data_IF_134303380074
#
_entry.id   IF_134303380074
#
_cell.length_a   1.000
_cell.length_b   1.000
_cell.length_c   1.000
_cell.angle_alpha   90.00
_cell.angle_beta   90.00
_cell.angle_gamma   90.00
#
_symmetry.space_group_name_H-M   'P 1'
#
loop_
_entity.id
_entity.type
_entity.pdbx_description
1 polymer ?
#
# COMPACT_ATOMS: atom_id res chain seq x y z
N UNK A 1 13.61 42.75 -11.77
CA UNK A 1 13.23 42.23 -10.28
C UNK A 1 12.08 41.27 -10.47
N UNK A 2 12.14 39.72 -10.21
CA UNK A 2 11.31 38.89 -9.99
C UNK A 2 10.37 38.95 -8.67
N UNK A 3 9.19 39.00 -8.97
CA UNK A 3 8.40 39.68 -7.21
C UNK A 3 8.15 37.99 -6.72
N UNK A 4 8.76 37.43 -5.63
CA UNK A 4 9.09 36.39 -4.95
C UNK A 4 7.57 36.52 -4.56
N UNK A 5 7.09 35.27 -5.09
CA UNK A 5 5.80 34.62 -3.94
C UNK A 5 5.89 34.53 -2.54
N UNK A 6 4.89 34.95 -1.56
CA UNK A 6 4.57 34.99 -0.53
C UNK A 6 4.38 33.58 -0.35
N UNK A 7 5.12 33.06 0.67
CA UNK A 7 4.89 31.10 0.74
C UNK A 7 3.16 31.01 1.31
N UNK A 8 2.85 30.33 1.25
CA UNK A 8 1.44 30.67 1.80
C UNK A 8 1.25 29.50 3.17
N UNK A 9 0.58 30.26 4.00
CA UNK A 9 0.66 29.84 5.21
C UNK A 9 -0.11 28.19 5.46
N UNK A 10 0.43 27.46 6.27
CA UNK A 10 0.18 25.71 5.94
C UNK A 10 -1.06 25.87 6.73
N UNK A 11 -2.21 24.94 6.02
CA UNK A 11 -3.08 24.77 7.37
C UNK A 11 -3.21 24.20 8.50
N UNK A 12 -3.99 24.96 9.52
CA UNK A 12 -3.93 24.01 10.59
C UNK A 12 -4.15 22.66 10.85
N UNK A 13 -4.48 22.15 10.05
CA UNK A 13 -4.99 20.45 10.04
C UNK A 13 -3.53 19.79 9.57
N UNK A 14 -2.93 20.44 9.11
CA UNK A 14 -1.50 19.91 8.72
C UNK A 14 -0.81 20.09 9.97
N UNK A 15 -0.58 21.18 10.27
CA UNK A 15 0.26 21.60 11.40
C UNK A 15 -0.17 20.18 12.86
N UNK A 16 -1.07 20.50 13.22
CA UNK A 16 -2.00 19.16 14.33
C UNK A 16 -1.61 17.44 13.87
N UNK A 17 -2.13 17.41 12.43
CA UNK A 17 -1.30 15.86 12.17
C UNK A 17 0.38 15.94 12.55
N UNK A 18 0.97 16.88 12.30
CA UNK A 18 2.37 16.61 12.31
C UNK A 18 2.71 16.20 13.93
N UNK A 19 2.03 17.39 14.80
CA UNK A 19 1.70 17.33 16.56
C UNK A 19 1.99 15.68 16.67
N UNK A 20 0.77 15.39 16.51
CA UNK A 20 0.40 13.73 16.82
C UNK A 20 1.07 13.09 16.32
N UNK A 21 1.56 13.17 15.01
CA UNK A 21 2.51 11.81 14.67
C UNK A 21 3.91 12.34 15.34
N UNK A 22 4.57 13.19 15.90
CA UNK A 22 5.41 13.71 16.68
C UNK A 22 5.03 13.06 18.02
N UNK A 23 4.05 13.53 18.90
CA UNK A 23 3.83 12.68 20.16
C UNK A 23 3.86 11.30 19.87
N UNK A 24 3.12 10.86 18.96
CA UNK A 24 3.13 9.31 18.92
C UNK A 24 4.81 8.82 18.95
N UNK A 25 5.46 9.24 17.63
CA UNK A 25 6.90 8.63 17.82
C UNK A 25 7.55 9.31 19.23
N UNK A 26 7.14 9.76 19.65
CA UNK A 26 8.20 10.43 21.03
C UNK A 26 7.41 9.16 22.10
N UNK A 27 5.90 9.09 22.46
CA UNK A 27 5.94 7.88 23.13
C UNK A 27 6.65 6.74 22.67
N UNK A 28 6.53 6.26 21.30
CA UNK A 28 6.85 5.03 20.83
C UNK A 28 8.64 5.07 21.40
N UNK A 29 9.13 6.42 21.09
CA UNK A 29 10.20 6.18 21.30
C UNK A 29 10.99 5.93 22.63
N UNK A 30 10.50 6.35 23.84
CA UNK A 30 10.59 5.65 24.83
C UNK A 30 10.26 4.57 25.63
N UNK A 31 9.42 3.71 24.62
CA UNK A 31 8.94 2.56 24.64
C UNK A 31 9.90 1.55 24.07
N UNK A 32 10.50 1.75 23.23
CA UNK A 32 11.83 1.07 22.62
C UNK A 32 12.90 0.95 23.38
N UNK A 33 13.41 1.40 24.32
CA UNK A 33 13.96 1.11 25.25
C UNK A 33 14.12 -0.13 25.93
N UNK A 34 12.36 -0.17 26.09
CA UNK A 34 11.95 -1.32 27.61
C UNK A 34 12.15 -2.83 26.98
N UNK A 35 13.22 -3.24 27.50
CA UNK A 35 12.57 -4.86 26.80
C UNK A 35 11.36 -5.49 27.72
N UNK A 36 11.01 -5.70 26.88
CA UNK A 36 9.76 -7.00 27.55
C UNK A 36 10.12 -7.87 28.01
N UNK A 37 9.14 -8.46 28.55
CA UNK A 37 9.46 -9.89 29.94
C UNK A 37 8.43 -10.73 30.04
N UNK A 38 8.15 -12.04 29.79
CA UNK A 38 7.21 -12.88 30.38
C UNK A 38 6.60 -12.54 28.66
N UNK A 39 5.20 -12.63 28.79
CA UNK A 39 3.89 -12.91 27.93
C UNK A 39 4.25 -11.83 26.71
N UNK A 40 5.08 -10.77 27.01
CA UNK A 40 4.87 -9.51 26.17
C UNK A 40 6.38 -9.68 25.29
N UNK A 41 7.48 -10.83 25.33
CA UNK A 41 8.68 -11.11 25.29
C UNK A 41 8.62 -10.88 23.24
N UNK A 42 7.78 -11.39 22.48
CA UNK A 42 7.47 -11.36 21.61
C UNK A 42 7.83 -9.87 20.55
N UNK A 43 7.39 -8.99 21.78
CA UNK A 43 8.01 -7.35 21.56
C UNK A 43 8.88 -6.87 21.00
N UNK A 44 9.99 -7.71 21.36
CA UNK A 44 11.46 -7.55 21.49
C UNK A 44 12.03 -8.09 19.74
N UNK A 45 10.97 -9.11 19.51
CA UNK A 45 11.55 -9.61 17.86
C UNK A 45 11.66 -8.90 16.74
N UNK A 46 12.68 -9.20 16.37
CA UNK A 46 12.56 -7.73 15.01
C UNK A 46 12.39 -8.96 13.45
N UNK A 47 12.14 -8.28 12.59
CA UNK A 47 12.77 -9.15 11.17
C UNK A 47 14.20 -9.09 11.05
N UNK A 48 14.73 -9.96 10.45
CA UNK A 48 15.94 -10.24 9.51
C UNK A 48 16.53 -9.14 8.76
N UNK A 49 15.46 -8.39 8.59
CA UNK A 49 16.45 -6.99 7.23
C UNK A 49 16.24 -5.82 8.94
N UNK A 50 15.56 -6.10 9.93
CA UNK A 50 15.31 -4.83 10.60
C UNK A 50 16.99 -4.74 11.38
N UNK A 51 17.02 -6.01 11.64
CA UNK A 51 18.18 -6.46 12.84
C UNK A 51 20.12 -5.47 11.88
N UNK A 52 19.58 -5.38 10.47
CA UNK A 52 20.68 -5.49 9.68
C UNK A 52 21.18 -3.95 9.61
N UNK A 53 20.58 -3.01 10.62
CA UNK A 53 20.55 -1.39 10.99
C UNK A 53 21.37 -0.94 9.35
N UNK A 54 21.16 -1.33 8.35
CA UNK A 54 21.36 -0.49 7.18
C UNK A 54 19.69 0.01 6.69
N UNK A 55 19.53 0.93 7.39
CA UNK A 55 18.20 2.10 6.34
C UNK A 55 16.61 0.83 6.52
N UNK A 56 16.24 -0.16 7.52
CA UNK A 56 15.18 -0.74 6.98
C UNK A 56 14.27 -0.01 6.95
N UNK A 57 13.92 0.67 6.66
CA UNK A 57 12.14 1.36 6.72
C UNK A 57 11.51 1.22 8.04
N UNK A 58 10.27 1.13 7.84
CA UNK A 58 9.52 1.20 9.17
C UNK A 58 9.36 -0.20 10.10
N UNK A 59 9.41 0.33 11.24
CA UNK A 59 9.66 -1.29 12.16
C UNK A 59 8.42 -2.15 12.02
N UNK A 60 8.44 -3.13 12.20
CA UNK A 60 7.18 -4.07 12.36
C UNK A 60 6.09 -3.67 13.41
N UNK A 61 4.97 -4.06 13.03
CA UNK A 61 3.69 -3.86 14.05
C UNK A 61 3.98 -4.81 15.11
N UNK A 62 3.54 -3.95 16.20
CA UNK A 62 3.25 -5.31 16.82
C UNK A 62 3.01 -6.51 16.64
N UNK A 63 1.61 -6.63 15.64
CA UNK A 63 1.02 -8.01 15.20
C UNK A 63 1.63 -8.88 14.31
N UNK A 64 2.93 -8.32 13.50
CA UNK A 64 4.19 -8.50 12.57
C UNK A 64 5.15 -9.19 13.65
N UNK A 65 5.25 -8.66 14.43
CA UNK A 65 6.37 -9.05 15.33
C UNK A 65 6.11 -10.13 16.09
N UNK A 66 4.50 -10.17 16.41
CA UNK A 66 3.71 -11.82 16.88
C UNK A 66 4.24 -12.80 15.65
N UNK A 67 3.97 -12.39 14.73
CA UNK A 67 4.01 -13.34 13.68
C UNK A 67 5.65 -13.48 13.41
N UNK A 68 6.19 -13.33 12.93
CA UNK A 68 8.10 -13.24 13.48
C UNK A 68 7.87 -13.82 14.12
N UNK A 69 7.80 -14.22 15.76
CA UNK A 69 7.86 -15.04 17.06
C UNK A 69 7.52 -15.82 16.78
N UNK A 70 6.35 -15.95 16.41
CA UNK A 70 5.45 -17.59 16.31
C UNK A 70 6.65 -18.16 15.53
N UNK A 71 7.07 -17.73 14.41
CA UNK A 71 7.86 -18.57 13.25
C UNK A 71 9.24 -18.97 13.64
N UNK A 72 9.61 -18.01 14.50
CA UNK A 72 11.08 -18.15 14.88
C UNK A 72 11.32 -19.42 16.02
N UNK A 73 9.80 -19.56 16.61
CA UNK A 73 9.44 -20.92 18.13
C UNK A 73 9.06 -21.96 17.27
N UNK A 74 8.57 -22.00 15.93
CA UNK A 74 8.38 -23.34 14.97
C UNK A 74 9.60 -23.52 13.84
N UNK A 75 10.71 -23.30 14.57
CA UNK A 75 11.77 -23.46 13.77
C UNK A 75 11.93 -22.79 12.28
N UNK A 76 11.49 -21.70 12.29
CA UNK A 76 11.68 -20.72 11.40
C UNK A 76 10.63 -20.50 10.19
N UNK A 77 9.28 -21.95 10.68
CA UNK A 77 8.72 -21.64 9.98
C UNK A 77 6.69 -22.26 10.49
N UNK A 78 6.05 -21.64 10.05
CA UNK A 78 4.48 -21.92 10.55
C UNK A 78 3.44 -22.11 9.49
N UNK A 79 2.45 -22.67 9.66
CA UNK A 79 0.89 -22.65 9.22
C UNK A 79 0.21 -21.42 9.39
N UNK A 80 -0.36 -21.17 8.41
CA UNK A 80 -1.37 -19.88 8.84
C UNK A 80 -2.19 -20.43 9.88
N UNK A 81 -2.84 -21.28 10.34
CA UNK A 81 -3.93 -22.05 11.73
C UNK A 81 -2.46 -21.66 13.08
N UNK A 82 -1.40 -22.08 12.81
CA UNK A 82 -0.51 -21.74 13.73
C UNK A 82 -0.07 -20.30 14.29
N UNK A 83 -0.17 -19.14 13.12
CA UNK A 83 -0.42 -18.12 13.37
C UNK A 83 -1.18 -17.22 13.66
N UNK A 84 -2.73 -17.78 13.43
CA UNK A 84 -3.42 -17.06 14.07
C UNK A 84 -4.17 -17.99 15.12
N UNK A 85 -3.46 -18.86 16.10
CA UNK A 85 -3.97 -19.07 17.01
C UNK A 85 -3.00 -18.58 18.32
N UNK A 86 -1.91 -18.64 17.65
CA UNK A 86 -0.36 -17.61 18.67
C UNK A 86 -1.01 -16.23 18.39
N UNK A 87 -1.84 -15.68 17.48
CA UNK A 87 -1.73 -14.26 17.15
C UNK A 87 -3.16 -14.17 18.38
N UNK A 88 -3.94 -14.56 18.62
CA UNK A 88 -5.46 -15.05 19.11
C UNK A 88 -5.26 -15.01 20.53
N UNK A 89 -4.27 -15.93 21.07
CA UNK A 89 -3.29 -15.95 22.35
C UNK A 89 -2.84 -14.69 23.03
N UNK A 90 -2.46 -14.13 22.05
CA UNK A 90 -0.88 -12.35 22.46
C UNK A 90 -2.29 -11.40 22.02
N UNK A 91 -3.56 -11.45 21.73
CA UNK A 91 -4.43 -10.33 20.61
C UNK A 91 -4.36 -9.18 22.09
N UNK A 92 -4.83 -9.22 23.14
CA UNK A 92 -5.07 -8.12 24.04
C UNK A 92 -3.80 -7.39 23.94
N UNK A 93 -2.66 -8.39 24.18
CA UNK A 93 -0.88 -7.84 24.51
C UNK A 93 -1.03 -6.50 22.59
N UNK A 94 -1.02 -7.26 21.69
CA UNK A 94 -1.14 -6.61 20.19
C UNK A 94 -2.09 -5.09 20.12
N UNK A 95 -3.14 -5.37 21.56
CA UNK A 95 -4.02 -4.57 21.21
C UNK A 95 -3.23 -3.30 22.04
N UNK A 96 -2.74 -3.56 23.43
CA UNK A 96 -2.48 -2.92 23.91
C UNK A 96 -1.40 -1.79 23.18
N UNK A 97 -0.84 -2.46 22.50
CA UNK A 97 0.41 -1.38 21.70
C UNK A 97 -0.12 -1.09 20.51
N UNK A 98 -1.21 -1.27 19.99
CA UNK A 98 -1.85 -0.64 18.54
C UNK A 98 -2.45 0.44 18.37
N UNK A 99 -1.71 1.41 17.85
CA UNK A 99 -2.33 3.06 17.81
C UNK A 99 -3.68 3.41 17.27
N UNK A 100 -4.03 2.15 16.57
CA UNK A 100 -5.37 2.32 16.09
C UNK A 100 -5.83 1.00 16.38
N UNK A 101 -6.75 0.67 17.24
CA UNK A 101 -7.43 -0.27 18.12
C UNK A 101 -8.58 -1.41 17.15
N UNK A 102 -7.89 -2.40 16.85
CA UNK A 102 -8.58 -3.31 15.89
C UNK A 102 -10.27 -3.66 16.65
N UNK A 103 -10.79 -3.59 16.01
CA UNK A 103 -12.79 -3.66 16.82
C UNK A 103 -12.90 -5.08 17.26
N UNK A 104 -12.46 -6.02 16.32
CA UNK A 104 -12.60 -6.97 16.23
C UNK A 104 -11.50 -8.44 16.04
N UNK A 105 -11.53 -9.40 17.02
CA UNK A 105 -10.42 -10.15 16.34
C UNK A 105 -9.99 -10.84 15.46
N UNK A 106 -8.52 -11.01 15.21
CA UNK A 106 -8.07 -11.26 14.21
C UNK A 106 -8.62 -12.76 13.43
N UNK A 107 -8.80 -12.54 12.18
CA UNK A 107 -9.08 -13.36 11.43
C UNK A 107 -8.01 -14.07 10.76
N UNK A 108 -8.33 -15.43 9.65
CA UNK A 108 -7.13 -16.12 8.65
C UNK A 108 -7.01 -14.78 7.66
N UNK A 109 -7.78 -13.56 7.09
CA UNK A 109 -7.55 -13.02 6.58
C UNK A 109 -6.90 -11.76 7.03
N UNK A 110 -6.75 -11.41 8.45
CA UNK A 110 -5.42 -11.09 8.96
C UNK A 110 -4.35 -11.08 8.57
N UNK A 111 -4.46 -12.34 9.13
CA UNK A 111 -3.04 -12.96 8.63
C UNK A 111 -2.47 -12.95 7.70
N UNK A 112 -3.31 -13.36 6.82
CA UNK A 112 -2.89 -13.54 4.73
C UNK A 112 -2.17 -12.24 4.52
N UNK A 113 -3.45 -10.66 4.86
CA UNK A 113 -3.10 -9.58 4.40
C UNK A 113 -1.40 -9.09 5.21
N UNK A 114 -0.92 -9.40 6.19
CA UNK A 114 0.62 -9.25 6.92
C UNK A 114 0.89 -10.06 6.04
N UNK A 115 0.95 -11.43 5.73
CA UNK A 115 1.96 -12.52 4.92
C UNK A 115 2.26 -11.87 3.51
N UNK A 116 1.28 -10.99 3.10
CA UNK A 116 1.72 -10.76 1.92
C UNK A 116 2.41 -9.31 2.07
N UNK A 117 2.40 -8.55 3.11
CA UNK A 117 3.47 -7.20 3.17
C UNK A 117 4.62 -7.01 2.61
N UNK A 118 5.06 -5.98 1.81
CA UNK A 118 6.50 -6.10 1.24
C UNK A 118 6.82 -4.54 1.86
N UNK A 119 8.29 -4.63 2.53
CA UNK A 119 8.74 -3.46 2.89
C UNK A 119 9.84 -3.30 1.83
N UNK A 120 10.29 -1.83 1.09
CA UNK A 120 11.13 -1.75 -0.01
C UNK A 120 10.98 -2.89 -1.05
N UNK A 121 9.84 -2.68 -1.42
CA UNK A 121 9.67 -3.77 -2.75
C UNK A 121 10.37 -5.20 -1.97
N UNK A 122 10.39 -5.58 -1.21
CA UNK A 122 10.33 -6.91 -0.30
C UNK A 122 9.15 -7.11 0.55
N UNK A 123 9.25 -8.75 0.17
CA UNK A 123 8.11 -9.50 0.52
C UNK A 123 9.08 -10.14 2.31
N UNK A 124 8.29 -9.72 3.84
CA UNK A 124 8.76 -10.44 4.67
C UNK A 124 8.71 -11.60 5.17
N UNK A 125 7.96 -12.11 4.25
CA UNK A 125 7.39 -13.55 4.62
C UNK A 125 7.23 -14.52 2.98
N UNK A 126 7.81 -15.63 2.64
CA UNK A 126 7.78 -16.45 1.54
C UNK A 126 7.03 -17.46 1.92
N UNK A 127 6.35 -18.76 1.02
CA UNK A 127 6.17 -19.53 1.02
C UNK A 127 7.17 -20.68 0.90
N UNK A 128 7.24 -21.87 2.14
CA UNK A 128 8.73 -22.55 2.02
C UNK A 128 8.42 -23.37 0.32
N UNK A 129 9.38 -23.70 -0.29
CA UNK A 129 9.37 -24.14 -1.70
C UNK A 129 8.99 -25.21 -1.47
N UNK A 130 9.51 -26.46 -0.24
CA UNK A 130 9.46 -27.59 -0.04
C UNK A 130 7.72 -28.11 0.23
N UNK A 131 7.55 -26.91 0.92
CA UNK A 131 5.53 -27.24 1.57
C UNK A 131 5.27 -25.91 1.18
N UNK A 132 3.86 -26.01 0.39
CA UNK A 132 2.99 -24.58 0.48
C UNK A 132 2.30 -24.24 1.22
N UNK A 133 2.05 -24.73 2.71
CA UNK A 133 1.50 -24.71 3.38
C UNK A 133 1.83 -24.11 4.37
N UNK A 134 3.57 -23.64 4.60
CA UNK A 134 4.16 -23.45 5.35
C UNK A 134 4.40 -21.55 4.93
N UNK A 135 5.12 -20.91 5.75
CA UNK A 135 5.17 -19.18 5.68
C UNK A 135 6.51 -19.37 6.16
N UNK A 136 7.45 -18.87 5.91
CA UNK A 136 8.81 -18.30 6.19
C UNK A 136 9.23 -16.74 6.19
N UNK A 137 10.03 -16.83 7.10
CA UNK A 137 11.10 -15.32 7.28
C UNK A 137 11.69 -15.06 6.43
N UNK A 138 11.41 -13.85 5.39
CA UNK A 138 12.24 -13.77 4.55
C UNK A 138 13.88 -13.05 4.99
N UNK A 139 14.77 -14.18 4.98
CA UNK A 139 16.20 -13.89 5.45
C UNK A 139 17.33 -12.98 5.02
N UNK A 140 16.90 -13.18 3.68
CA UNK A 140 17.75 -12.74 2.48
C UNK A 140 18.35 -11.28 2.29
N UNK A 141 19.60 -11.30 2.34
CA UNK A 141 19.75 -10.13 2.51
C UNK A 141 19.94 -9.32 1.22
N UNK A 142 19.96 -8.47 0.85
CA UNK A 142 19.90 -7.73 -0.57
C UNK A 142 21.33 -7.60 -0.73
N UNK A 143 21.67 -8.78 -1.69
CA UNK A 143 22.92 -8.85 -2.45
C UNK A 143 23.25 -6.96 -3.03
N UNK A 144 23.51 -6.51 -2.21
CA UNK A 144 23.81 -5.08 -3.03
C UNK A 144 24.29 -5.62 -4.75
N UNK A 145 23.60 -5.19 -5.75
CA UNK A 145 23.95 -5.37 -6.99
C UNK A 145 25.43 -4.46 -7.02
N UNK A 146 26.62 -4.92 -7.13
CA UNK A 146 27.29 -4.45 -7.51
C UNK A 146 27.49 -3.90 -8.80
N UNK A 147 27.82 -2.39 -8.29
CA UNK A 147 27.37 -1.08 -8.98
C UNK A 147 27.95 -1.67 -10.37
N UNK A 148 27.66 -2.16 -11.62
CA UNK A 148 28.93 -2.40 -12.65
C UNK A 148 28.78 -0.97 -13.24
N UNK A 149 30.30 -1.07 -12.95
CA UNK A 149 30.91 0.44 -12.93
C UNK A 149 30.74 0.06 -14.54
N UNK A 150 30.23 0.92 -15.37
CA UNK A 150 29.58 0.97 -16.95
C UNK A 150 30.80 2.38 -16.92
N UNK A 151 31.40 2.01 -18.06
CA UNK A 151 32.25 2.75 -18.73
C UNK A 151 33.88 3.38 -18.36
N UNK A 152 34.99 2.95 -17.85
CA UNK A 152 35.94 3.65 -18.48
C UNK A 152 37.03 3.19 -19.67
N UNK A 153 36.08 3.51 -20.68
CA UNK A 153 37.42 3.41 -21.83
C UNK A 153 38.57 3.82 -21.84
N UNK A 154 39.69 3.09 -21.69
CA UNK A 154 40.71 3.56 -22.47
C UNK A 154 41.45 2.06 -22.32
N UNK A 155 41.62 1.78 -23.55
CA UNK A 155 42.70 0.78 -24.02
C UNK A 155 44.42 1.80 -23.62
N UNK A 156 45.03 0.98 -22.69
CA UNK A 156 46.28 0.49 -22.91
C UNK A 156 46.89 -0.17 -22.01
N UNK A 157 48.01 -1.05 -22.73
CA UNK A 157 48.96 -2.66 -21.92
C UNK A 157 48.95 -2.20 -20.73
N UNK A 158 49.22 -2.99 -19.72
CA UNK A 158 50.27 -4.02 -19.10
C UNK A 158 50.93 -3.76 -18.07
N UNK A 159 51.88 -4.69 -16.88
CA UNK A 159 51.56 -5.88 -16.28
C UNK A 159 50.95 -5.38 -15.33
N UNK A 160 51.00 -7.11 -14.62
CA UNK A 160 50.80 -7.42 -12.96
C UNK A 160 51.53 -6.45 -12.00
N UNK A 161 51.58 -6.29 -10.67
CA UNK A 161 51.79 -6.80 -9.16
C UNK A 161 51.17 -6.23 -8.17
N UNK A 162 51.37 -6.96 -7.01
CA UNK A 162 50.57 -7.15 -5.75
C UNK A 162 50.81 -5.23 -5.32
N UNK A 163 49.40 -5.05 -4.86
CA UNK A 163 48.87 -4.41 -3.50
C UNK A 163 48.10 -5.02 -2.43
N UNK A 164 48.03 -5.71 -1.40
CA UNK A 164 47.31 -5.78 0.02
C UNK A 164 47.02 -3.90 0.22
N UNK A 165 45.47 -4.44 1.03
CA UNK A 165 45.16 -3.34 1.91
C UNK A 165 44.76 -1.62 1.12
N UNK A 166 43.61 -1.91 1.46
CA UNK A 166 43.06 -0.23 2.09
C UNK A 166 41.94 -0.27 2.59
N UNK A 167 42.41 0.78 3.47
CA UNK A 167 41.03 0.82 4.75
C UNK A 167 40.07 1.61 4.22
N UNK A 168 38.80 1.45 4.93
CA UNK A 168 38.17 2.65 5.78
C UNK A 168 38.16 3.84 5.24
N UNK A 169 37.56 4.35 4.61
CA UNK A 169 37.04 5.45 4.84
C UNK A 169 35.61 6.52 4.34
N UNK A 170 35.09 6.61 5.42
CA UNK A 170 34.21 7.10 5.60
C UNK A 170 33.38 8.75 4.54
N UNK A 171 32.89 8.10 3.66
CA UNK A 171 32.19 9.02 2.88
C UNK A 171 30.39 9.46 3.19
N UNK A 172 30.71 10.34 4.20
CA UNK A 172 29.38 11.12 3.94
C UNK A 172 28.89 11.78 3.11
N UNK A 173 27.99 10.71 2.64
CA UNK A 173 26.75 10.69 1.80
C UNK A 173 25.79 11.36 1.87
N UNK A 174 25.39 12.56 1.59
CA UNK A 174 24.24 13.68 1.66
C UNK A 174 23.29 12.61 0.76
N UNK A 175 22.12 12.35 1.70
CA UNK A 175 20.82 11.63 1.47
C UNK A 175 19.94 12.66 0.94
N UNK A 176 20.17 13.10 -0.28
CA UNK A 176 19.41 13.93 -1.33
C UNK A 176 18.37 12.75 -1.53
N UNK A 177 17.66 12.25 -1.35
CA UNK A 177 16.46 11.67 -1.60
C UNK A 177 16.04 12.22 -2.89
N UNK A 178 16.25 11.35 -4.15
CA UNK A 178 15.50 11.59 -5.58
C UNK A 178 14.26 12.04 -5.73
N UNK A 179 14.01 13.02 -4.75
CA UNK A 179 12.09 13.68 -5.45
C UNK A 179 11.28 13.23 -6.36
N UNK A 180 11.94 12.13 -7.27
CA UNK A 180 11.49 12.35 -8.82
C UNK A 180 11.03 11.30 -9.47
N UNK A 181 10.70 10.07 -8.36
CA UNK A 181 9.61 8.79 -8.77
C UNK A 181 8.48 9.35 -9.58
N UNK A 182 8.34 10.77 -9.37
CA UNK A 182 6.96 11.19 -10.46
C UNK A 182 7.61 11.68 -11.65
N UNK A 183 8.97 12.19 -11.71
CA UNK A 183 9.61 13.05 -12.76
C UNK A 183 9.74 12.28 -13.77
N UNK A 184 10.09 10.55 -13.88
CA UNK A 184 10.21 9.87 -14.79
C UNK A 184 9.18 9.23 -15.72
N UNK A 185 8.25 9.32 -15.05
CA UNK A 185 6.43 9.27 -15.92
C UNK A 185 6.52 10.18 -17.42
N UNK A 186 7.58 10.05 -18.09
CA UNK A 186 7.48 11.12 -19.31
C UNK A 186 6.77 9.57 -19.80
N UNK A 187 5.27 10.02 -20.36
CA UNK A 187 4.87 9.18 -21.31
C UNK A 187 5.22 9.12 -22.46
N UNK A 188 6.00 8.19 -22.66
CA UNK A 188 6.66 8.23 -24.27
C UNK A 188 5.56 7.91 -25.29
N UNK A 189 5.33 8.41 -25.89
CA UNK A 189 4.27 9.06 -26.99
C UNK A 189 3.69 7.07 -27.25
N UNK A 190 4.93 6.37 -27.33
CA UNK A 190 4.49 4.59 -27.75
C UNK A 190 4.44 3.75 -26.63
N UNK A 191 3.40 4.37 -25.62
CA UNK A 191 2.82 3.10 -24.34
C UNK A 191 1.40 2.89 -24.74
N UNK A 192 1.12 1.88 -24.67
CA UNK A 192 0.07 1.20 -24.51
C UNK A 192 -1.30 1.70 -23.58
N UNK A 193 -0.65 2.45 -22.67
CA UNK A 193 -1.77 3.99 -21.95
C UNK A 193 -2.10 4.44 -22.69
N UNK A 194 -1.28 5.15 -23.91
CA UNK A 194 -1.64 6.25 -24.86
C UNK A 194 -2.56 5.77 -25.77
N UNK A 195 -2.26 4.51 -26.17
CA UNK A 195 -3.37 4.05 -27.41
C UNK A 195 -4.94 3.88 -26.56
N UNK A 196 -4.93 3.81 -24.96
CA UNK A 196 -6.17 3.31 -24.62
C UNK A 196 -6.73 4.78 -24.26
N UNK A 197 -5.62 5.95 -24.31
CA UNK A 197 -6.50 7.27 -24.45
C UNK A 197 -6.65 7.62 -25.18
N UNK A 198 -6.35 7.55 -26.31
CA UNK A 198 -6.16 8.23 -27.72
C UNK A 198 -7.56 7.30 -28.61
N UNK A 199 -7.27 6.38 -28.16
CA UNK A 199 -8.68 5.74 -28.38
C UNK A 199 -10.16 6.19 -27.49
N UNK A 200 -9.80 6.36 -26.78
CA UNK A 200 -10.97 6.98 -25.79
C UNK A 200 -11.06 8.81 -25.76
N UNK A 201 -10.36 8.86 -26.60
CA UNK A 201 -10.49 10.22 -27.22
C UNK A 201 -11.17 10.60 -28.54
N UNK A 202 -11.07 9.63 -29.09
CA UNK A 202 -11.57 9.83 -30.82
C UNK A 202 -13.21 8.78 -30.73
N UNK A 203 -13.42 8.34 -29.53
CA UNK A 203 -15.00 7.75 -29.81
C UNK A 203 -15.90 8.92 -29.07
N UNK A 204 -17.10 8.89 -30.08
CA UNK A 204 -18.21 9.75 -29.33
C UNK A 204 -18.99 9.51 -28.61
N UNK A 205 -19.20 8.02 -28.65
CA UNK A 205 -20.61 7.21 -27.88
C UNK A 205 -19.44 6.49 -26.98
N UNK A 206 -20.49 5.91 -25.74
CA UNK A 206 -20.42 5.04 -24.70
C UNK A 206 -20.25 3.41 -25.70
N UNK A 207 -19.06 3.22 -24.88
CA UNK A 207 -19.02 1.97 -25.56
C UNK A 207 -17.98 1.05 -24.52
N UNK A 208 -18.46 -0.46 -24.77
CA UNK A 208 -18.35 -1.29 -23.92
C UNK A 208 -16.85 -2.27 -23.71
N UNK A 209 -16.17 -2.92 -23.15
CA UNK A 209 -14.93 -3.44 -23.09
C UNK A 209 -14.63 -4.14 -24.13
N UNK A 210 -15.13 -5.11 -24.23
CA UNK A 210 -15.16 -5.85 -25.14
C UNK A 210 -14.66 -5.46 -26.79
N UNK A 211 -15.76 -4.20 -27.03
CA UNK A 211 -15.39 -3.39 -28.05
C UNK A 211 -14.21 -2.63 -28.01
N UNK A 212 -13.83 -2.28 -26.87
CA UNK A 212 -12.14 -1.08 -26.94
C UNK A 212 -11.27 -2.46 -26.75
N UNK A 213 -11.49 -3.37 -26.21
CA UNK A 213 -9.95 -4.90 -26.58
C UNK A 213 -10.21 -5.25 -27.78
N UNK A 214 -11.49 -5.15 -29.04
CA UNK A 214 -11.45 -5.37 -30.37
C UNK A 214 -10.51 -4.24 -30.96
N UNK A 215 -10.92 -3.15 -30.67
CA UNK A 215 -10.43 -2.39 -31.27
C UNK A 215 -8.64 -2.14 -30.91
N UNK A 216 -8.35 -2.36 -29.83
CA UNK A 216 -6.54 -2.39 -29.37
C UNK A 216 -6.13 -3.27 -29.30
N UNK A 217 -6.53 -4.61 -30.23
CA UNK A 217 -6.24 -5.96 -30.19
C UNK A 217 -4.74 -5.86 -31.12
N UNK A 218 -4.64 -4.97 -31.86
CA UNK A 218 -3.01 -4.63 -32.74
C UNK A 218 -1.65 -4.03 -31.83
N UNK A 219 -2.67 -3.40 -30.55
CA UNK A 219 -1.20 -3.01 -29.78
C UNK A 219 -1.00 -4.06 -28.51
N UNK A 220 -1.51 -5.42 -28.29
CA UNK A 220 -1.60 -5.94 -27.20
C UNK A 220 -0.32 -6.80 -26.46
N UNK A 221 0.60 -6.49 -27.68
CA UNK A 221 2.51 -6.63 -27.41
C UNK A 221 2.98 -5.45 -27.16
N UNK A 222 2.71 -4.03 -26.89
CA UNK A 222 3.13 -3.26 -26.55
C UNK A 222 3.36 -2.74 -25.50
N UNK A 223 4.47 -2.19 -24.98
CA UNK A 223 5.15 -2.38 -23.45
C UNK A 223 4.00 -1.19 -22.64
N UNK A 224 4.23 -1.43 -21.16
CA UNK A 224 3.27 -0.03 -20.61
C UNK A 224 3.38 -0.44 -19.00
N UNK A 225 2.55 0.46 -18.29
CA UNK A 225 2.49 0.59 -16.83
C UNK A 225 2.12 -1.25 -16.45
N UNK A 226 1.53 -1.37 -17.18
CA UNK A 226 0.55 -2.86 -16.71
C UNK A 226 0.30 -4.28 -17.48
N UNK A 227 2.01 -4.44 -17.96
CA UNK A 227 2.59 -5.28 -19.05
C UNK A 227 2.41 -6.69 -18.23
N UNK A 228 2.67 -7.18 -17.12
CA UNK A 228 2.04 -8.28 -16.33
C UNK A 228 0.94 -8.67 -16.31
N UNK A 229 -0.41 -7.77 -16.68
CA UNK A 229 -1.92 -8.45 -16.54
C UNK A 229 -2.22 -8.94 -17.70
N UNK A 230 -2.80 -9.93 -17.78
CA UNK A 230 -4.02 -9.97 -19.16
C UNK A 230 -4.59 -8.59 -19.69
N UNK A 231 -4.41 -9.00 -21.01
CA UNK A 231 -5.00 -8.08 -21.80
C UNK A 231 -6.32 -7.23 -22.00
N UNK A 232 -6.84 -7.66 -21.12
CA UNK A 232 -8.55 -6.75 -20.76
C UNK A 232 -7.96 -6.56 -19.77
N UNK A 233 -7.60 -7.13 -18.58
CA UNK A 233 -7.37 -6.72 -17.26
C UNK A 233 -6.56 -5.41 -17.24
N UNK A 234 -5.69 -5.33 -18.80
CA UNK A 234 -4.53 -4.52 -18.77
C UNK A 234 -5.56 -3.27 -19.31
N UNK A 235 -6.35 -3.18 -19.88
CA UNK A 235 -7.32 -2.01 -20.63
C UNK A 235 -8.48 -1.35 -19.31
N UNK A 236 -8.76 -2.43 -18.15
CA UNK A 236 -9.62 -1.80 -17.49
C UNK A 236 -8.63 -1.36 -16.12
N UNK A 237 -7.42 -1.53 -16.05
CA UNK A 237 -6.17 -0.79 -15.26
C UNK A 237 -6.14 0.89 -15.96
N UNK A 238 -6.00 0.79 -17.13
CA UNK A 238 -5.97 2.13 -17.65
C UNK A 238 -7.21 3.05 -17.52
N UNK A 239 -8.48 2.59 -17.63
CA UNK A 239 -9.31 3.31 -17.71
C UNK A 239 -9.87 3.68 -16.18
N UNK A 240 -9.49 2.81 -15.28
CA UNK A 240 -9.58 3.23 -13.75
C UNK A 240 -8.81 4.45 -13.76
N UNK A 241 -7.29 4.46 -14.21
CA UNK A 241 -6.39 5.52 -13.91
C UNK A 241 -7.11 6.83 -14.88
N UNK A 242 -7.43 6.57 -16.04
CA UNK A 242 -7.93 7.90 -16.57
C UNK A 242 -9.51 8.31 -16.28
N UNK A 243 -10.39 7.49 -15.44
CA UNK A 243 -11.65 7.61 -14.12
C UNK A 243 -10.84 8.76 -13.50
N UNK A 244 -9.56 7.70 -12.98
CA UNK A 244 -9.09 8.78 -11.57
C UNK A 244 -8.75 10.74 -12.20
N UNK A 245 -8.57 10.39 -13.31
CA UNK A 245 -7.89 11.72 -13.89
C UNK A 245 -8.98 12.70 -14.46
N UNK A 246 -10.46 12.06 -14.58
CA UNK A 246 -11.56 12.46 -15.20
C UNK A 246 -11.85 12.54 -16.38
N UNK A 247 -10.71 12.28 -17.22
CA UNK A 247 -11.15 11.86 -18.11
C UNK A 247 -11.53 11.28 -18.98
N UNK A 248 -12.25 10.00 -19.25
CA UNK A 248 -12.99 9.24 -18.98
C UNK A 248 -14.22 8.69 -17.69
N UNK A 249 -15.11 8.67 -18.42
CA UNK A 249 -16.41 8.25 -17.51
C UNK A 249 -17.01 6.53 -17.35
N UNK A 250 -17.32 6.55 -16.21
CA UNK A 250 -18.20 4.59 -16.19
C UNK A 250 -19.40 4.98 -15.94
N UNK A 251 -20.37 4.01 -17.07
CA UNK A 251 -21.39 4.00 -16.07
C UNK A 251 -21.83 2.70 -15.92
N UNK A 252 -22.35 2.94 -14.61
CA UNK A 252 -22.74 1.59 -13.64
C UNK A 252 -23.77 0.75 -14.76
N UNK A 253 -24.99 1.23 -15.15
CA UNK A 253 -26.15 0.57 -15.25
C UNK A 253 -25.76 0.13 -16.42
N UNK A 254 -25.23 0.95 -17.83
CA UNK A 254 -25.07 0.41 -19.19
C UNK A 254 -23.61 -0.32 -19.03
N UNK A 255 -22.76 -0.44 -18.27
CA UNK A 255 -21.41 -1.00 -18.08
C UNK A 255 -20.79 -0.81 -19.14
N UNK A 256 -20.21 1.00 -19.65
CA UNK A 256 -19.90 1.31 -20.74
C UNK A 256 -19.05 2.58 -20.21
N UNK A 257 -18.32 2.81 -21.19
CA UNK A 257 -16.99 3.31 -21.05
C UNK A 257 -17.31 4.95 -21.92
N UNK A 258 -17.38 5.92 -21.15
CA UNK A 258 -17.18 6.90 -22.28
C UNK A 258 -16.19 8.25 -22.13
N UNK A 259 -16.03 9.24 -23.00
CA UNK A 259 -15.30 10.34 -22.46
C UNK A 259 -16.37 11.77 -22.08
N UNK A 260 -16.94 11.38 -22.78
CA UNK A 260 -18.19 12.84 -22.72
C UNK A 260 -18.89 12.97 -21.04
N UNK A 261 -19.49 13.82 -21.04
CA UNK A 261 -19.84 14.60 -19.71
C UNK A 261 -19.96 13.37 -18.45
N UNK A 262 -19.17 13.63 -17.36
CA UNK A 262 -19.93 11.88 -16.39
C UNK A 262 -21.85 11.78 -16.59
N UNK A 263 -21.71 10.89 -16.50
CA UNK A 263 -23.18 10.00 -16.59
C UNK A 263 -23.94 11.35 -15.79
N UNK A 264 -24.94 11.86 -15.61
CA UNK A 264 -26.01 12.49 -15.38
C UNK A 264 -26.01 11.63 -13.63
N UNK A 265 -25.18 12.46 -12.77
CA UNK A 265 -25.45 11.61 -11.49
C UNK A 265 -27.23 11.71 -11.31
N UNK A 266 -27.41 10.07 -11.38
CA UNK A 266 -29.21 9.83 -11.08
C UNK A 266 -29.04 10.80 -9.66
N UNK A 267 -29.62 11.89 -8.82
CA UNK A 267 -29.41 12.17 -8.17
C UNK A 267 -30.17 11.19 -7.33
N UNK A 268 -29.41 10.46 -6.81
CA UNK A 268 -29.68 9.54 -5.63
C UNK A 268 -30.93 10.04 -4.98
N UNK A 269 -32.08 9.82 -4.99
CA UNK A 269 -33.39 10.90 -4.27
C UNK A 269 -32.36 11.06 -2.56
N UNK A 270 -32.33 12.03 -2.18
CA UNK A 270 -31.56 12.38 -1.35
C UNK A 270 -31.70 11.61 -0.27
N UNK A 271 -31.10 10.80 0.26
CA UNK A 271 -30.65 9.93 1.00
C UNK A 271 -31.09 10.75 2.86
N UNK A 272 -30.89 12.16 2.51
CA UNK A 272 -31.75 12.77 3.76
C UNK A 272 -33.15 12.56 3.92
N UNK A 273 -33.91 11.95 3.29
CA UNK A 273 -35.65 11.61 3.79
C UNK A 273 -35.61 10.93 5.11
N UNK A 274 -34.25 10.18 5.29
CA UNK A 274 -34.64 9.14 6.50
C UNK A 274 -34.02 10.06 7.75
N UNK A 275 -33.80 11.35 7.98
CA UNK A 275 -33.56 11.90 8.90
C UNK A 275 -34.72 12.05 10.12
N UNK A 276 -34.15 10.95 10.95
CA UNK A 276 -35.12 11.17 12.60
C UNK A 276 -35.24 12.93 13.19
N UNK A 277 -35.00 13.61 12.51
CA UNK A 277 -34.52 14.77 12.92
C UNK A 277 -35.73 15.43 14.26
N UNK A 278 -37.02 14.88 13.96
CA UNK A 278 -37.80 15.36 15.07
C UNK A 278 -38.22 14.36 16.13
N UNK A 279 -37.20 12.92 16.15
CA UNK A 279 -37.48 12.00 17.08
C UNK A 279 -36.47 12.52 18.20
N UNK A 280 -37.04 12.83 19.86
CA UNK A 280 -36.11 13.06 21.01
C UNK A 280 -36.06 11.53 21.24
N UNK A 281 -34.96 10.76 21.78
CA UNK A 281 -34.45 9.78 21.73
C UNK A 281 -34.55 9.65 23.15
N UNK A 282 -33.98 10.71 23.83
CA UNK A 282 -33.75 10.54 25.31
C UNK A 282 -34.91 9.47 25.95
N UNK A 283 -36.42 9.78 25.79
CA UNK A 283 -38.00 9.65 26.16
C UNK A 283 -38.11 8.13 25.23
N UNK A 284 -37.40 7.74 24.63
CA UNK A 284 -37.72 6.06 23.87
C UNK A 284 -37.17 5.45 24.31
N UNK A 285 -37.98 3.67 24.95
CA UNK A 285 -37.49 2.54 24.70
C UNK A 285 -37.11 2.18 23.36
N UNK A 286 -35.94 1.12 24.08
CA UNK A 286 -35.76 0.34 22.24
C UNK A 286 -36.90 -0.44 21.43
N UNK A 287 -38.07 -0.52 22.22
CA UNK A 287 -39.60 -0.91 21.66
C UNK A 287 -39.69 -0.01 20.69
N UNK A 288 -40.40 1.21 21.53
CA UNK A 288 -41.01 2.40 20.91
C UNK A 288 -39.76 2.76 19.74
N UNK A 289 -38.41 2.86 19.72
CA UNK A 289 -37.66 3.27 18.89
C UNK A 289 -38.09 2.43 17.49
N UNK A 290 -37.71 0.69 18.24
CA UNK A 290 -37.87 0.08 16.76
C UNK A 290 -39.04 -0.17 15.87
N UNK A 291 -40.62 0.62 16.55
CA UNK A 291 -41.46 0.43 15.88
C UNK A 291 -41.74 2.09 15.14
N UNK A 292 -40.81 2.30 15.46
CA UNK A 292 -40.90 4.12 14.80
C UNK A 292 -40.04 3.92 13.69
N UNK A 293 -38.83 3.17 13.46
CA UNK A 293 -38.20 2.93 12.41
C UNK A 293 -38.95 2.15 11.10
N UNK A 294 -39.53 0.90 12.01
CA UNK A 294 -40.52 0.04 10.90
C UNK A 294 -41.33 0.78 10.38
N UNK A 295 -42.37 1.90 11.15
CA UNK A 295 -43.41 2.36 10.50
C UNK A 295 -43.04 3.45 9.95
N UNK A 296 -41.97 4.16 9.77
CA UNK A 296 -41.49 4.95 8.96
C UNK A 296 -40.69 4.62 7.80
N UNK A 297 -40.17 3.30 7.37
CA UNK A 297 -39.93 2.61 6.29
C UNK A 297 -40.35 2.16 5.39
N UNK A 298 -41.75 2.07 5.77
CA UNK A 298 -42.72 1.23 5.08
C UNK A 298 -44.37 1.80 4.51
N UNK A 299 -43.99 3.26 4.75
CA UNK A 299 -45.10 4.31 3.86
C UNK A 299 -44.75 4.74 3.05
N UNK A 300 -44.86 3.91 1.61
CA UNK A 300 -44.66 4.51 0.72
C UNK A 300 -45.92 5.46 -0.05
#
# INVERSE_FOLDING_TARGET
MKRGRKPRPIPTSVINKKKEKERIEELYYAERKRLYAGEEEFMNTYHPFEESKKGCGKKSSPLQKAIIFCMKQNNGAATEEQLLEFVRNKWDIIMKYTPRGFSMEPSLRVIRLNLVVRKKARHLFLKDPKNKDLWMLNSNLRKIPVKRTLFKSSAEEIPEENIENLASDSGNYSDSEPDSMYGSYIMNHDTFERHVEDFMRSIQTSVKIEEIANSLSKYKEKQGLFQCLPFERRIRACLVVLKSEGRVFFDELTNTWSNQKPPTKIEKPSENRYLLTDVKIQNLTIDELYEMVKNKCFVK
#
